data_IF_916030396547
#
_entry.id   IF_916030396547
#
_cell.length_a   1.000
_cell.length_b   1.000
_cell.length_c   1.000
_cell.angle_alpha   90.00
_cell.angle_beta   90.00
_cell.angle_gamma   90.00
#
_symmetry.space_group_name_H-M   'P 1'
#
loop_
_entity.id
_entity.type
_entity.pdbx_description
1 polymer ?
#
# COMPACT_ATOMS: atom_id res chain seq x y z
N UNK A 1 7.72 4.80 42.49
CA UNK A 1 8.15 5.44 41.53
C UNK A 1 8.80 4.07 40.42
N UNK A 2 8.32 3.42 40.27
CA UNK A 2 8.14 1.74 39.25
C UNK A 2 7.56 1.82 38.14
N UNK A 3 6.35 1.80 38.28
CA UNK A 3 5.13 2.10 36.87
C UNK A 3 5.65 3.24 36.14
N UNK A 4 5.71 4.06 36.14
CA UNK A 4 6.36 5.44 35.19
C UNK A 4 7.32 4.84 34.17
N UNK A 5 8.37 4.05 34.68
CA UNK A 5 9.38 3.87 33.73
C UNK A 5 9.29 2.32 33.08
N UNK A 6 8.11 1.72 33.19
CA UNK A 6 7.67 0.58 32.54
C UNK A 6 6.82 1.24 31.58
N UNK A 7 5.49 2.15 31.89
CA UNK A 7 5.13 3.13 30.90
C UNK A 7 5.90 3.16 29.66
N UNK A 8 6.99 4.05 30.38
CA UNK A 8 8.11 5.10 29.30
C UNK A 8 8.76 3.90 28.41
N UNK A 9 8.97 2.95 28.31
CA UNK A 9 9.44 1.55 27.76
C UNK A 9 8.70 1.04 27.21
N UNK A 10 7.59 0.64 27.60
CA UNK A 10 6.15 0.21 26.56
C UNK A 10 6.32 1.36 25.17
N UNK A 11 5.83 2.54 25.46
CA UNK A 11 5.69 3.59 24.52
C UNK A 11 6.94 3.19 23.46
N UNK A 12 8.39 3.56 24.01
CA UNK A 12 9.40 3.48 23.27
C UNK A 12 9.56 2.23 22.30
N UNK A 13 8.82 1.05 23.06
CA UNK A 13 9.09 -0.12 22.35
C UNK A 13 7.91 -0.31 21.03
N UNK A 14 6.77 0.23 21.11
CA UNK A 14 5.74 0.88 20.52
C UNK A 14 5.79 1.77 19.28
N UNK A 15 6.64 2.78 19.55
CA UNK A 15 7.17 3.92 18.40
C UNK A 15 8.39 2.97 17.64
N UNK A 16 9.33 2.68 18.35
CA UNK A 16 10.16 1.83 17.73
C UNK A 16 9.71 0.67 16.42
N UNK A 17 8.77 0.01 16.76
CA UNK A 17 7.86 -1.09 16.21
C UNK A 17 7.05 -0.76 15.00
N UNK A 18 6.57 0.88 15.18
CA UNK A 18 5.64 1.69 14.55
C UNK A 18 6.62 2.47 13.39
N UNK A 19 7.85 2.47 13.48
CA UNK A 19 9.01 3.10 12.38
C UNK A 19 9.42 2.01 11.47
N UNK A 20 9.71 0.93 12.21
CA UNK A 20 10.08 -0.76 11.30
C UNK A 20 9.04 -0.83 10.64
N UNK A 21 7.38 -0.83 10.86
CA UNK A 21 6.65 -1.10 10.19
C UNK A 21 6.55 -0.36 8.80
N UNK A 22 6.72 1.24 9.25
CA UNK A 22 6.60 2.48 8.36
C UNK A 22 7.42 2.27 7.21
N UNK A 23 8.35 1.67 7.73
CA UNK A 23 9.65 2.01 6.50
C UNK A 23 9.55 0.49 5.90
N UNK A 24 9.37 -0.24 6.41
CA UNK A 24 8.90 -1.65 5.46
C UNK A 24 7.69 -1.37 4.63
N UNK A 25 6.72 -0.83 4.70
CA UNK A 25 5.41 -0.05 3.68
C UNK A 25 5.72 0.81 2.77
N UNK A 26 6.82 1.73 3.32
CA UNK A 26 8.17 2.78 2.36
C UNK A 26 8.72 1.68 0.68
N UNK A 27 9.08 0.55 1.94
CA UNK A 27 10.27 0.10 0.86
C UNK A 27 8.78 -0.70 -0.19
N UNK A 28 7.88 -1.60 0.34
CA UNK A 28 6.61 -2.17 -0.76
C UNK A 28 6.24 -1.06 -1.42
N UNK A 29 5.77 -0.07 -0.92
CA UNK A 29 5.28 0.89 -2.11
C UNK A 29 6.13 1.67 -3.15
N UNK A 30 7.76 1.82 -3.00
CA UNK A 30 8.72 1.97 -4.07
C UNK A 30 8.86 0.73 -4.72
N UNK A 31 8.82 -0.80 -4.27
CA UNK A 31 8.64 -1.45 -5.35
C UNK A 31 7.71 -1.51 -5.69
N UNK A 32 6.34 -1.15 -5.46
CA UNK A 32 4.94 -1.17 -6.40
C UNK A 32 5.46 -0.43 -7.70
N UNK A 33 6.11 0.58 -7.37
CA UNK A 33 6.13 1.93 -8.19
C UNK A 33 6.89 1.29 -9.51
N UNK A 34 7.94 0.76 -8.70
CA UNK A 34 9.20 0.38 -9.62
C UNK A 34 8.61 -0.98 -10.51
N UNK A 35 8.03 -1.75 -9.88
CA UNK A 35 7.60 -2.83 -11.27
C UNK A 35 6.42 -1.94 -12.07
N UNK A 36 5.92 -1.18 -11.63
CA UNK A 36 4.86 -0.34 -12.60
C UNK A 36 5.68 0.23 -13.84
N UNK A 37 6.53 0.79 -13.22
CA UNK A 37 7.65 1.34 -14.41
C UNK A 37 8.20 0.76 -15.31
N UNK A 38 8.75 -0.83 -14.91
CA UNK A 38 9.28 -1.22 -15.34
C UNK A 38 8.25 -2.58 -16.24
N UNK A 39 6.88 -2.13 -16.56
CA UNK A 39 5.80 -2.72 -17.21
C UNK A 39 5.23 -3.57 -16.50
N UNK A 40 5.75 -3.98 -15.30
CA UNK A 40 5.43 -5.16 -14.74
C UNK A 40 4.05 -5.07 -13.71
N UNK A 41 3.04 -4.83 -14.55
CA UNK A 41 1.81 -4.59 -14.05
C UNK A 41 1.14 -5.38 -12.40
N UNK A 42 1.03 -7.14 -13.21
CA UNK A 42 0.49 -7.97 -12.01
C UNK A 42 0.94 -7.88 -10.80
N UNK A 43 2.79 -7.64 -11.10
CA UNK A 43 3.41 -7.43 -9.56
C UNK A 43 3.11 -6.35 -9.07
N UNK A 44 3.00 -5.25 -9.49
CA UNK A 44 2.85 -3.78 -8.80
C UNK A 44 1.30 -3.81 -7.93
N UNK A 45 0.09 -4.57 -9.34
CA UNK A 45 -0.59 -4.80 -8.61
C UNK A 45 -1.34 -5.13 -7.56
N UNK A 46 -0.45 -5.84 -7.16
CA UNK A 46 -0.46 -7.56 -6.03
C UNK A 46 0.11 -6.91 -4.67
N UNK A 47 1.06 -5.98 -5.15
CA UNK A 47 1.50 -4.80 -3.99
C UNK A 47 0.63 -3.87 -3.75
N UNK A 48 -0.12 -3.24 -4.31
CA UNK A 48 -0.54 -1.99 -4.26
C UNK A 48 -2.04 -2.89 -3.67
N UNK A 49 -2.18 -3.89 -3.88
CA UNK A 49 -3.40 -4.24 -3.29
C UNK A 49 -3.60 -4.19 -1.78
N UNK A 50 -2.67 -5.35 -1.42
CA UNK A 50 -2.18 -6.06 -0.16
C UNK A 50 -1.40 -4.48 0.59
N UNK A 51 -1.46 -3.27 0.18
CA UNK A 51 -0.91 -2.30 0.95
C UNK A 51 -2.12 -1.52 1.02
N UNK A 52 -3.12 -1.33 0.24
CA UNK A 52 -4.20 -0.38 0.59
C UNK A 52 -5.61 -1.33 1.13
N UNK A 53 -5.55 -2.62 1.03
CA UNK A 53 -6.65 -3.29 2.21
C UNK A 53 -5.69 -3.93 2.99
N UNK A 54 -4.77 -4.30 3.66
CA UNK A 54 -4.28 -4.69 4.88
C UNK A 54 -3.22 -3.52 6.20
N UNK A 55 -3.46 -2.04 5.17
CA UNK A 55 -2.79 -1.09 5.85
C UNK A 55 -3.68 0.27 5.67
N UNK A 56 -4.93 -0.19 5.80
CA UNK A 56 -5.69 1.13 5.66
C UNK A 56 -5.65 2.13 6.58
N UNK A 57 -5.43 3.17 6.24
CA UNK A 57 -5.57 4.71 7.06
C UNK A 57 -3.66 4.96 7.02
N UNK A 58 -2.94 4.47 6.25
CA UNK A 58 -1.98 4.55 6.13
C UNK A 58 -1.61 5.46 4.62
N UNK A 59 -0.61 5.91 4.70
CA UNK A 59 -0.28 7.73 3.83
C UNK A 59 0.38 6.17 2.22
N UNK A 60 0.53 5.04 2.28
CA UNK A 60 1.09 4.13 1.63
C UNK A 60 -0.12 3.20 1.09
N UNK A 61 -1.38 3.25 2.16
CA UNK A 61 -2.89 2.58 1.68
C UNK A 61 -3.07 3.97 0.27
N UNK A 62 -3.02 5.22 0.71
CA UNK A 62 -3.78 5.70 -0.16
C UNK A 62 -3.00 6.07 -1.45
N UNK A 63 -1.37 6.07 -1.01
CA UNK A 63 -0.39 5.99 -2.46
C UNK A 63 -0.90 5.02 -3.54
N UNK A 64 -1.02 3.41 -2.60
CA UNK A 64 -1.61 2.30 -3.25
C UNK A 64 -2.51 2.16 -4.31
N UNK A 65 -3.67 2.91 -3.40
CA UNK A 65 -5.27 3.44 -3.88
C UNK A 65 -5.14 3.78 -5.45
N UNK A 66 -4.43 5.02 -5.54
CA UNK A 66 -3.44 5.91 -6.64
C UNK A 66 -3.22 4.99 -7.34
N UNK A 67 -2.03 4.16 -7.54
CA UNK A 67 -1.06 3.36 -8.08
C UNK A 67 -2.01 2.04 -8.70
N UNK A 68 -3.23 1.92 -8.24
CA UNK A 68 -4.01 0.67 -8.85
C UNK A 68 -5.00 1.18 -9.81
N UNK A 69 -5.71 2.72 -9.35
CA UNK A 69 -5.96 3.88 -10.42
C UNK A 69 -5.15 4.01 -11.59
N UNK A 70 -3.71 4.30 -11.26
CA UNK A 70 -2.71 4.18 -12.52
C UNK A 70 -2.87 3.00 -13.05
N UNK A 71 -2.70 2.00 -12.69
CA UNK A 71 -2.83 0.84 -13.72
C UNK A 71 -4.08 0.09 -14.61
N UNK A 72 -5.31 0.58 -13.64
CA UNK A 72 -6.55 0.16 -14.23
C UNK A 72 -6.88 1.09 -16.14
N UNK A 73 -6.13 2.46 -15.63
CA UNK A 73 -6.09 3.39 -16.50
C UNK A 73 -5.12 3.09 -17.66
N UNK A 74 -4.42 2.30 -17.14
CA UNK A 74 -2.88 1.42 -18.31
C UNK A 74 -3.77 0.27 -18.92
N UNK A 75 -4.12 -0.71 -18.32
CA UNK A 75 -4.78 -1.51 -18.33
C UNK A 75 -6.20 -1.19 -19.68
N UNK A 76 -7.39 -0.16 -19.40
CA UNK A 76 -7.52 -0.24 -20.36
C UNK A 76 -7.38 -0.07 -22.05
N UNK A 77 -6.05 1.80 -21.59
CA UNK A 77 -5.47 1.93 -22.60
C UNK A 77 -4.82 0.78 -23.70
N UNK A 78 -4.30 -0.45 -23.05
CA UNK A 78 -3.81 -0.94 -23.48
C UNK A 78 -4.53 -2.57 -24.16
N UNK A 79 -5.95 -2.50 -23.93
CA UNK A 79 -7.60 -3.45 -24.54
C UNK A 79 -7.49 -4.18 -23.57
N UNK A 80 -7.10 -3.87 -22.34
CA UNK A 80 -6.94 -5.32 -21.38
C UNK A 80 -7.87 -5.15 -20.31
N UNK A 81 -9.20 -4.85 -21.17
CA UNK A 81 -10.89 -3.66 -20.44
C UNK A 81 -10.96 -4.91 -18.83
N UNK A 82 -10.57 -5.96 -19.25
CA UNK A 82 -11.37 -6.98 -17.78
C UNK A 82 -10.38 -6.70 -16.61
N UNK A 83 -9.12 -6.79 -16.95
CA UNK A 83 -8.34 -6.34 -15.61
C UNK A 83 -8.45 -4.85 -15.27
N UNK A 84 -8.93 -3.63 -16.02
CA UNK A 84 -9.08 -2.71 -16.07
C UNK A 84 -10.34 -2.40 -14.96
N UNK A 85 -11.28 -3.11 -15.22
CA UNK A 85 -12.49 -2.94 -14.99
C UNK A 85 -12.44 -3.82 -13.55
N UNK A 86 -12.02 -4.91 -13.04
CA UNK A 86 -11.89 -5.58 -11.77
C UNK A 86 -11.07 -4.55 -10.80
N UNK A 87 -9.89 -3.72 -11.47
CA UNK A 87 -9.14 -2.52 -10.31
C UNK A 87 -10.38 -1.46 -10.15
N UNK A 88 -11.65 -1.18 -11.07
CA UNK A 88 -11.81 -0.02 -11.02
C UNK A 88 -13.61 -0.88 -9.94
N UNK A 89 -13.32 -1.68 -9.95
CA UNK A 89 -14.85 -2.14 -9.13
C UNK A 89 -14.32 -2.00 -7.76
N UNK A 90 -13.06 -2.81 -7.67
CA UNK A 90 -12.68 -3.09 -6.68
C UNK A 90 -11.91 -1.77 -5.77
N UNK A 91 -11.70 -0.71 -6.50
CA UNK A 91 -11.83 0.69 -5.64
C UNK A 91 -12.82 1.46 -5.14
N UNK A 92 -14.09 0.87 -5.95
CA UNK A 92 -15.16 1.74 -5.73
C UNK A 92 -15.62 0.70 -4.40
N UNK A 93 -15.65 -0.23 -3.52
CA UNK A 93 -15.45 -0.66 -2.27
C UNK A 93 -14.90 -0.02 -1.26
N UNK A 94 -13.82 0.59 -1.91
CA UNK A 94 -13.19 0.83 -0.93
C UNK A 94 -13.07 2.57 -0.04
N UNK A 95 -14.53 3.25 -0.58
CA UNK A 95 -15.35 4.16 -0.02
C UNK A 95 -16.20 4.31 0.77
#
# INVERSE_FOLDING_TARGET
MQIEQSAARGVLWQERRWDVVHRGLDHLLAMAQRYQNEGRMCQAADIYWMLSEAHTGTAQAIASEEGLLRLAEAYDRNGSRHMARAIFERLSYLT
#
